data_IF_808601556786
#
_entry.id   IF_808601556786
#
_cell.length_a   1.000
_cell.length_b   1.000
_cell.length_c   1.000
_cell.angle_alpha   90.00
_cell.angle_beta   90.00
_cell.angle_gamma   90.00
#
_symmetry.space_group_name_H-M   'P 1'
#
loop_
_entity.id
_entity.type
_entity.pdbx_description
1 polymer ?
#
# COMPACT_ATOMS: atom_id res chain seq x y z
N UNK A 1 -23.69 -39.14 13.99
CA UNK A 1 -24.23 -37.46 13.77
C UNK A 1 -23.38 -36.53 15.05
N UNK A 2 -22.78 -35.57 15.21
CA UNK A 2 -21.57 -35.10 16.36
C UNK A 2 -23.05 -34.04 17.15
N UNK A 3 -22.88 -34.59 18.22
CA UNK A 3 -23.79 -33.71 19.04
C UNK A 3 -23.46 -31.94 18.92
N UNK A 4 -23.98 -30.98 19.71
CA UNK A 4 -23.86 -29.94 19.61
C UNK A 4 -23.05 -29.59 18.23
N UNK A 5 -23.00 -30.00 16.79
CA UNK A 5 -22.44 -29.42 15.88
C UNK A 5 -22.71 -28.24 15.41
N UNK A 6 -24.04 -27.99 15.75
CA UNK A 6 -24.76 -26.90 14.99
C UNK A 6 -24.71 -25.71 15.76
N UNK A 7 -24.70 -25.85 17.11
CA UNK A 7 -24.25 -25.08 17.84
C UNK A 7 -23.00 -24.10 17.91
N UNK A 8 -22.25 -25.17 18.02
CA UNK A 8 -20.34 -24.60 17.72
C UNK A 8 -20.66 -23.95 15.96
N UNK A 9 -21.20 -24.32 15.13
CA UNK A 9 -20.79 -23.31 13.70
C UNK A 9 -21.90 -22.17 13.64
N UNK A 10 -22.96 -22.27 14.56
CA UNK A 10 -23.46 -20.98 15.06
C UNK A 10 -23.15 -20.20 15.85
N UNK A 11 -21.77 -20.81 16.41
CA UNK A 11 -21.08 -19.52 17.70
C UNK A 11 -20.04 -19.29 15.97
N UNK A 12 -19.66 -20.42 15.77
CA UNK A 12 -18.14 -19.41 14.77
C UNK A 12 -18.58 -19.22 14.07
N UNK A 13 -20.41 -18.81 13.21
CA UNK A 13 -20.44 -17.89 12.21
C UNK A 13 -20.66 -16.32 13.11
N UNK A 14 -20.87 -16.37 14.40
CA UNK A 14 -21.70 -15.14 15.01
C UNK A 14 -19.70 -14.56 14.75
N UNK A 15 -18.83 -15.03 15.67
CA UNK A 15 -18.08 -14.69 15.89
C UNK A 15 -17.03 -14.01 14.25
N UNK A 16 -17.00 -14.74 13.28
CA UNK A 16 -16.84 -14.56 12.15
C UNK A 16 -17.69 -13.07 11.72
N UNK A 17 -19.04 -13.31 11.89
CA UNK A 17 -19.48 -11.66 11.44
C UNK A 17 -19.25 -10.49 12.15
N UNK A 18 -18.13 -10.89 13.40
CA UNK A 18 -18.18 -9.90 14.48
C UNK A 18 -16.75 -9.08 13.59
N UNK A 19 -15.60 -10.30 13.15
CA UNK A 19 -14.62 -9.80 12.31
C UNK A 19 -14.67 -9.42 11.62
N UNK A 20 -15.27 -9.81 10.61
CA UNK A 20 -15.84 -8.67 8.85
C UNK A 20 -16.36 -7.59 9.45
N UNK A 21 -17.43 -7.30 10.55
CA UNK A 21 -17.23 -5.76 10.42
C UNK A 21 -16.21 -5.09 11.26
N UNK A 22 -15.77 -5.48 12.31
CA UNK A 22 -14.13 -4.89 12.75
C UNK A 22 -13.54 -4.51 11.39
N UNK A 23 -13.53 -5.53 10.64
CA UNK A 23 -12.67 -5.54 9.51
C UNK A 23 -12.81 -4.10 8.72
N UNK A 24 -13.95 -4.20 8.24
CA UNK A 24 -14.73 -3.74 7.07
C UNK A 24 -14.57 -1.62 7.81
N UNK A 25 -14.74 -1.81 9.17
CA UNK A 25 -14.50 -0.51 9.55
C UNK A 25 -12.87 0.01 9.80
N UNK A 26 -12.19 -0.92 10.03
CA UNK A 26 -10.83 -0.62 9.99
C UNK A 26 -10.19 -0.13 8.38
N UNK A 27 -10.65 -1.02 7.22
CA UNK A 27 -10.51 -0.75 6.02
C UNK A 27 -11.04 0.75 5.61
N UNK A 28 -12.08 0.91 5.94
CA UNK A 28 -12.65 2.47 5.47
C UNK A 28 -11.72 3.73 6.33
N UNK A 29 -11.26 3.04 7.32
CA UNK A 29 -10.41 4.02 7.99
C UNK A 29 -9.23 4.38 7.40
N UNK A 30 -9.03 3.70 7.35
CA UNK A 30 -7.55 3.18 6.15
C UNK A 30 -8.00 4.50 4.41
N UNK A 31 -8.82 4.03 4.01
CA UNK A 31 -9.38 4.45 2.87
C UNK A 31 -9.61 5.78 3.34
N UNK A 32 -10.36 6.49 4.22
CA UNK A 32 -10.09 7.98 4.23
C UNK A 32 -8.90 8.63 4.52
N UNK A 33 -7.99 7.96 4.97
CA UNK A 33 -6.40 8.17 5.05
C UNK A 33 -5.89 8.41 3.94
N UNK A 34 -6.18 7.57 3.03
CA UNK A 34 -5.12 7.54 1.71
C UNK A 34 -6.77 7.36 0.61
N UNK A 35 -7.38 8.32 0.35
CA UNK A 35 -8.56 8.46 -0.72
C UNK A 35 -8.27 7.27 -1.94
N UNK A 36 -7.08 6.88 -2.26
CA UNK A 36 -6.55 5.88 -3.39
C UNK A 36 -7.08 4.81 -3.10
N UNK A 37 -6.88 4.00 -2.04
CA UNK A 37 -7.22 3.18 -1.71
C UNK A 37 -8.78 2.55 -1.96
N UNK A 38 -9.91 3.61 -2.54
CA UNK A 38 -11.01 3.65 -3.06
C UNK A 38 -11.24 2.56 -4.46
N UNK A 39 -9.82 2.98 -5.07
CA UNK A 39 -9.81 2.13 -6.45
C UNK A 39 -9.48 0.54 -6.41
N UNK A 40 -8.83 0.11 -5.16
CA UNK A 40 -8.28 -1.17 -5.36
C UNK A 40 -9.04 -2.18 -4.49
N UNK A 41 -9.64 -3.37 -4.78
CA UNK A 41 -10.29 -4.57 -4.09
C UNK A 41 -10.01 -4.24 -2.74
N UNK A 42 -11.29 -4.75 -1.63
CA UNK A 42 -10.78 -5.11 -0.59
C UNK A 42 -9.57 -6.12 -0.19
N UNK A 43 -9.33 -7.00 -0.84
CA UNK A 43 -8.12 -8.35 -1.00
C UNK A 43 -6.91 -7.48 -0.92
N UNK A 44 -6.56 -6.90 -1.93
CA UNK A 44 -5.52 -6.11 -2.53
C UNK A 44 -5.07 -5.10 -1.30
N UNK A 45 -6.21 -4.13 -0.66
CA UNK A 45 -6.21 -3.51 -0.15
C UNK A 45 -5.63 -4.10 1.44
N UNK A 46 -6.32 -4.79 2.04
CA UNK A 46 -6.12 -6.03 2.75
C UNK A 46 -4.20 -6.30 2.73
N UNK A 47 -3.94 -7.20 1.18
CA UNK A 47 -2.34 -7.41 1.07
C UNK A 47 -1.18 -6.05 1.17
N UNK A 48 -1.72 -5.06 0.82
CA UNK A 48 -1.20 -3.62 1.18
C UNK A 48 -0.88 -3.29 2.39
N UNK A 49 -1.75 -3.59 3.62
CA UNK A 49 -1.73 -3.11 4.74
C UNK A 49 -1.30 -3.91 5.51
N UNK A 50 -0.98 -5.46 5.46
CA UNK A 50 -0.25 -6.41 5.69
C UNK A 50 0.45 -6.38 5.32
N UNK A 51 1.41 -5.96 4.55
CA UNK A 51 2.79 -5.60 4.14
C UNK A 51 3.22 -4.54 4.04
N UNK A 52 2.30 -3.70 4.76
CA UNK A 52 2.39 -1.98 4.57
C UNK A 52 4.05 -1.35 5.46
N UNK A 53 5.01 -2.07 6.11
CA UNK A 53 6.24 -2.29 6.71
C UNK A 53 7.55 -2.50 5.11
N UNK A 54 6.81 -3.47 4.34
CA UNK A 54 7.48 -3.81 3.62
C UNK A 54 7.42 -3.15 2.30
N UNK A 55 8.27 -1.76 1.77
CA UNK A 55 7.69 -1.48 0.70
C UNK A 55 7.94 -2.23 -0.88
N UNK A 56 8.85 -2.82 -0.53
CA UNK A 56 8.94 -3.52 -1.90
C UNK A 56 7.92 -4.31 -2.10
N UNK A 57 7.44 -5.16 -1.16
CA UNK A 57 6.09 -5.73 -1.22
C UNK A 57 5.07 -5.12 -1.50
N UNK A 58 4.59 -3.56 -1.15
CA UNK A 58 3.65 -3.05 -1.20
C UNK A 58 3.87 -2.78 -3.08
N UNK A 59 4.75 -2.45 -3.12
CA UNK A 59 5.51 -1.46 -5.06
C UNK A 59 4.50 -2.44 -5.93
N UNK A 60 4.35 -3.34 -5.40
CA UNK A 60 3.70 -4.38 -6.58
C UNK A 60 1.87 -3.66 -7.10
N UNK A 61 1.49 -3.21 -6.22
CA UNK A 61 0.79 -2.68 -6.21
C UNK A 61 0.19 -1.17 -6.49
N UNK A 62 1.12 -0.52 -6.70
CA UNK A 62 1.69 0.92 -7.36
C UNK A 62 0.71 1.02 -8.31
N UNK A 63 0.92 0.01 -9.61
CA UNK A 63 0.42 0.15 -10.76
C UNK A 63 -1.35 0.46 -10.71
N UNK A 64 -1.74 -0.22 -9.46
CA UNK A 64 -3.36 -0.29 -9.33
C UNK A 64 -3.88 1.46 -8.89
N UNK A 65 -2.78 2.04 -7.99
CA UNK A 65 -2.68 2.81 -6.89
C UNK A 65 -2.64 4.33 -7.79
N UNK A 66 -1.64 4.00 -8.57
CA UNK A 66 -1.22 5.63 -9.28
C UNK A 66 -1.12 4.99 -10.91
N UNK A 67 -1.87 5.95 -12.14
CA UNK A 67 -1.93 5.94 -13.15
C UNK A 67 -0.44 5.93 -14.13
N UNK A 68 0.54 6.83 -13.38
CA UNK A 68 1.33 7.58 -13.98
C UNK A 68 2.87 6.58 -13.57
N UNK A 69 2.59 6.14 -12.49
CA UNK A 69 3.91 5.53 -12.13
C UNK A 69 3.38 3.78 -11.91
N UNK A 70 5.03 2.82 -11.91
CA UNK A 70 4.76 1.45 -12.17
C UNK A 70 5.67 1.09 -10.87
N UNK A 71 6.93 1.34 -11.07
CA UNK A 71 7.77 1.18 -9.76
C UNK A 71 8.55 2.31 -9.33
N UNK A 72 9.15 1.94 -7.99
CA UNK A 72 10.23 2.68 -7.38
C UNK A 72 11.54 1.98 -7.54
N UNK A 73 12.40 3.04 -7.46
CA UNK A 73 14.19 2.96 -7.32
C UNK A 73 13.73 3.06 -6.34
N UNK A 74 14.43 1.81 -5.39
CA UNK A 74 15.02 1.73 -4.03
C UNK A 74 16.35 2.10 -3.80
N UNK A 75 16.81 3.20 -2.88
CA UNK A 75 18.43 3.05 -2.17
C UNK A 75 18.62 1.57 -1.64
N UNK A 76 20.12 1.29 -2.07
CA UNK A 76 20.34 0.03 -1.82
C UNK A 76 21.48 0.22 -0.56
N UNK A 77 21.65 -1.00 0.50
CA UNK A 77 22.31 -1.08 1.67
C UNK A 77 23.73 -1.01 1.01
N UNK A 78 24.65 -1.21 1.79
CA UNK A 78 26.36 -2.26 1.52
C UNK A 78 26.20 -3.74 1.19
N UNK A 79 25.03 -4.08 1.44
CA UNK A 79 24.85 -5.61 0.90
C UNK A 79 23.79 -5.76 -0.18
N UNK A 80 23.43 -4.40 -0.93
CA UNK A 80 22.89 -4.41 -2.04
C UNK A 80 21.27 -5.11 -1.96
N UNK A 81 20.96 -4.53 -0.54
CA UNK A 81 19.24 -4.78 -0.05
C UNK A 81 18.82 -3.72 0.06
N UNK A 82 17.32 -3.29 -0.47
CA UNK A 82 16.46 -1.78 -0.75
C UNK A 82 16.41 -2.28 0.63
N UNK A 83 16.83 -0.58 0.89
CA UNK A 83 16.16 0.34 2.07
C UNK A 83 15.35 1.09 1.91
N UNK A 84 13.97 1.28 2.59
CA UNK A 84 12.99 1.87 2.79
C UNK A 84 13.39 3.53 2.83
N UNK A 85 13.94 3.73 1.55
CA UNK A 85 13.80 4.99 1.14
C UNK A 85 13.87 5.08 -0.84
N UNK A 86 12.72 5.46 -1.29
CA UNK A 86 12.92 5.79 -3.07
C UNK A 86 13.45 6.79 -3.54
N UNK A 87 14.30 6.53 -4.04
CA UNK A 87 15.29 7.54 -5.12
C UNK A 87 15.07 7.80 -6.50
N UNK A 88 13.93 7.20 -7.09
CA UNK A 88 13.21 7.67 -8.29
C UNK A 88 11.89 7.07 -8.37
N UNK A 89 11.91 7.31 -9.28
CA UNK A 89 10.29 6.52 -10.34
C UNK A 89 9.87 6.07 -11.70
N UNK A 90 9.82 5.03 -11.86
CA UNK A 90 8.95 4.04 -13.36
C UNK A 90 7.57 4.53 -13.51
N UNK A 91 7.60 4.47 -14.71
CA UNK A 91 6.40 4.92 -15.28
C UNK A 91 5.92 3.10 -16.03
N UNK A 92 4.45 3.33 -16.17
CA UNK A 92 4.27 2.10 -17.49
C UNK A 92 4.72 1.66 -18.39
N UNK A 93 5.47 2.85 -19.10
CA UNK A 93 6.14 2.80 -20.33
C UNK A 93 7.66 2.74 -19.85
N UNK A 94 8.41 2.33 -19.00
CA UNK A 94 9.66 2.27 -18.98
C UNK A 94 10.37 3.88 -18.63
N UNK A 95 9.61 4.78 -18.81
CA UNK A 95 10.39 5.66 -18.42
C UNK A 95 10.91 6.22 -16.79
N UNK A 96 11.97 6.54 -17.10
CA UNK A 96 12.96 6.82 -15.28
C UNK A 96 12.63 8.62 -15.31
N UNK A 97 12.37 8.43 -13.73
CA UNK A 97 12.59 10.08 -13.31
C UNK A 97 12.91 9.87 -12.10
N UNK A 98 14.00 10.69 -11.79
CA UNK A 98 14.54 11.06 -10.18
C UNK A 98 13.68 11.93 -9.67
N UNK A 99 13.51 11.30 -8.24
CA UNK A 99 13.04 11.88 -7.63
C UNK A 99 13.94 13.25 -7.22
N UNK A 100 12.75 14.44 -7.34
CA UNK A 100 14.42 16.02 -6.61
C UNK A 100 15.15 15.66 -4.99
N UNK A 101 13.88 14.85 -3.98
CA UNK A 101 14.76 14.40 -2.95
C UNK A 101 14.32 13.02 -2.29
N UNK A 102 15.10 12.26 -1.86
CA UNK A 102 14.52 10.66 -1.27
C UNK A 102 13.35 11.20 -0.47
N UNK A 103 12.54 9.90 -1.22
CA UNK A 103 11.11 9.79 -0.38
C UNK A 103 11.59 8.60 0.76
N UNK A 104 11.44 8.80 2.07
CA UNK A 104 11.32 7.53 2.98
C UNK A 104 9.91 6.96 3.30
N UNK A 105 10.08 5.94 3.33
CA UNK A 105 8.70 4.70 3.02
C UNK A 105 8.76 4.34 4.67
N UNK A 106 9.44 4.53 5.50
CA UNK A 106 8.75 3.92 6.98
C UNK A 106 7.40 4.43 7.50
N UNK A 107 7.04 3.54 8.33
CA UNK A 107 6.10 3.99 9.39
C UNK A 107 4.61 3.32 8.65
N UNK A 108 3.19 3.77 8.97
CA UNK A 108 2.28 3.34 8.38
C UNK A 108 2.23 3.72 6.81
N UNK A 109 1.64 2.64 6.57
CA UNK A 109 1.58 2.87 4.38
C UNK A 109 0.57 3.47 3.70
N UNK A 110 -0.53 4.22 4.31
CA UNK A 110 -1.10 5.62 3.99
C UNK A 110 -0.48 6.75 3.79
N UNK A 111 0.65 6.82 5.30
CA UNK A 111 1.38 8.22 5.36
C UNK A 111 2.36 8.02 4.38
N UNK A 112 3.35 6.90 3.73
CA UNK A 112 4.66 7.45 3.19
C UNK A 112 3.41 7.10 1.57
N UNK A 113 2.99 6.38 1.29
CA UNK A 113 1.82 6.65 0.01
C UNK A 113 1.99 8.30 -0.67
N UNK A 114 1.19 8.95 0.76
CA UNK A 114 0.70 10.42 0.46
C UNK A 114 2.04 11.40 0.25
N UNK A 115 2.77 10.72 1.31
CA UNK A 115 4.50 11.22 0.77
C UNK A 115 5.19 11.26 -0.43
N UNK A 116 4.83 10.17 -1.11
CA UNK A 116 5.63 9.89 -2.45
C UNK A 116 4.59 10.10 -3.28
N UNK A 117 3.34 10.21 -3.03
CA UNK A 117 2.62 11.23 -4.21
C UNK A 117 2.86 12.47 -4.14
N UNK A 118 3.15 13.38 -2.95
CA UNK A 118 3.69 14.81 -2.92
C UNK A 118 4.69 15.18 -3.42
N UNK A 119 5.69 14.04 -3.25
CA UNK A 119 7.32 13.88 -3.78
C UNK A 119 7.29 13.44 -5.06
N UNK A 120 6.18 13.08 -5.84
CA UNK A 120 5.75 12.79 -7.15
C UNK A 120 5.56 14.11 -8.22
N UNK A 121 4.31 14.75 -7.46
CA UNK A 121 3.46 16.09 -7.83
C UNK A 121 5.14 16.93 -7.75
N UNK A 122 6.05 17.11 -6.71
CA UNK A 122 6.92 18.08 -6.44
C UNK A 122 8.05 17.89 -7.67
N UNK A 123 8.58 16.21 -8.09
CA UNK A 123 9.31 16.18 -9.48
C UNK A 123 8.95 17.07 -10.66
N UNK A 124 7.71 16.58 -10.86
CA UNK A 124 7.28 17.05 -12.32
C UNK A 124 7.39 18.56 -11.89
N UNK A 125 6.34 18.73 -11.22
CA UNK A 125 6.84 20.51 -11.09
C UNK A 125 8.63 21.22 -11.47
N UNK A 126 8.83 20.66 -10.99
CA UNK A 126 10.71 21.05 -10.90
C UNK A 126 10.97 20.78 -12.32
N UNK A 127 10.43 19.38 -12.62
CA UNK A 127 11.10 19.12 -14.16
C UNK A 127 10.45 20.32 -15.30
N UNK A 128 9.11 20.74 -14.85
CA UNK A 128 8.73 21.78 -16.22
C UNK A 128 9.53 23.27 -15.97
N UNK A 129 10.07 23.59 -15.26
CA UNK A 129 10.32 24.85 -14.81
C UNK A 129 11.85 24.73 -15.44
#
# INVERSE_FOLDING_TARGET
NQPHLFEKLETQQGQLALCEKALAEYLETKRLAFPRFYFVSSADLLDILSNGNDPVNVSRHLTKLFDSMAKLKFELDQDQKPIKNALGMFSKDGEYVDLNNPCDLNGQVEVWLNQLLDAMKATVRHEMT
#
